data_IF_003751246404
#
_entry.id   IF_003751246404
#
_cell.length_a   1.000
_cell.length_b   1.000
_cell.length_c   1.000
_cell.angle_alpha   90.00
_cell.angle_beta   90.00
_cell.angle_gamma   90.00
#
_symmetry.space_group_name_H-M   'P 1'
#
loop_
_entity.id
_entity.type
_entity.pdbx_description
1 polymer ?
#
# COMPACT_ATOMS: atom_id res chain seq x y z
N UNK A 1 31.46 -15.98 13.10
CA UNK A 1 30.21 -15.75 12.69
C UNK A 1 29.86 -14.53 12.52
N UNK A 2 29.67 -13.78 11.02
CA UNK A 2 28.89 -12.80 10.86
C UNK A 2 27.82 -12.93 11.48
N UNK A 3 26.95 -11.94 12.07
CA UNK A 3 25.77 -11.24 12.38
C UNK A 3 25.07 -11.26 10.84
N UNK A 4 24.32 -12.28 10.52
CA UNK A 4 23.28 -12.05 9.09
C UNK A 4 22.78 -10.95 9.63
N UNK A 5 22.68 -9.84 8.94
CA UNK A 5 21.83 -8.16 9.33
C UNK A 5 20.40 -8.63 8.73
N UNK A 6 20.06 -8.45 10.06
CA UNK A 6 18.57 -8.69 10.06
C UNK A 6 18.33 -7.23 9.06
N UNK A 7 17.43 -7.43 8.13
CA UNK A 7 16.60 -6.86 7.68
C UNK A 7 15.82 -5.76 8.01
N UNK A 8 16.37 -4.19 8.10
CA UNK A 8 16.00 -3.03 8.64
C UNK A 8 14.74 -2.73 8.39
N UNK A 9 14.50 -2.83 7.74
CA UNK A 9 13.04 -2.16 6.82
C UNK A 9 12.71 -2.90 5.23
N UNK A 10 12.13 -3.69 5.29
CA UNK A 10 11.54 -4.93 4.59
C UNK A 10 10.77 -3.98 3.12
N UNK A 11 10.26 -3.08 3.83
CA UNK A 11 8.97 -2.30 3.38
C UNK A 11 9.04 -0.99 2.42
N UNK A 12 8.20 -0.62 1.55
CA UNK A 12 8.51 -0.11 0.48
C UNK A 12 9.20 1.36 0.46
N UNK A 13 9.65 1.86 1.51
CA UNK A 13 10.78 2.92 1.74
C UNK A 13 12.07 2.45 1.98
N UNK A 14 12.19 1.26 1.87
CA UNK A 14 13.32 0.34 2.43
C UNK A 14 13.62 -0.79 1.38
N UNK A 15 13.80 -2.02 1.35
CA UNK A 15 14.24 -3.44 0.84
C UNK A 15 13.63 -3.32 -0.75
N UNK A 16 12.34 -3.34 -0.86
CA UNK A 16 11.39 -3.61 -1.53
C UNK A 16 10.91 -2.06 -2.31
N UNK A 17 11.39 -0.71 -2.00
CA UNK A 17 11.84 -0.64 -3.33
C UNK A 17 12.68 -0.22 -3.84
N UNK A 18 13.77 -0.92 -3.32
CA UNK A 18 15.39 -0.76 -4.23
C UNK A 18 15.28 -2.44 -5.11
N UNK A 19 14.40 -3.17 -4.79
CA UNK A 19 14.37 -4.43 -5.37
C UNK A 19 13.21 -4.21 -6.76
N UNK A 20 12.23 -3.20 -6.64
CA UNK A 20 11.79 -2.80 -8.17
C UNK A 20 12.32 -1.79 -8.76
N UNK A 21 13.33 -0.42 -8.05
CA UNK A 21 14.30 -0.31 -8.53
C UNK A 21 15.26 -0.92 -9.75
N UNK A 22 15.51 -2.25 -9.14
CA UNK A 22 16.89 -2.92 -9.59
C UNK A 22 16.14 -3.47 -10.66
N UNK A 23 14.35 -4.31 -10.67
CA UNK A 23 13.92 -5.09 -11.93
C UNK A 23 13.73 -3.70 -12.88
N UNK A 24 13.44 -2.76 -12.83
CA UNK A 24 12.89 -1.59 -13.55
C UNK A 24 14.05 -1.61 -14.20
N UNK A 25 15.22 -1.03 -13.78
CA UNK A 25 16.98 -0.82 -14.34
C UNK A 25 16.77 -2.20 -15.20
N UNK A 26 17.03 -3.23 -15.23
CA UNK A 26 17.16 -4.64 -15.41
C UNK A 26 16.01 -4.36 -16.95
N UNK A 27 14.87 -4.36 -16.82
CA UNK A 27 14.06 -3.73 -17.94
C UNK A 27 14.35 -2.87 -19.36
N UNK A 28 15.24 -1.45 -18.32
CA UNK A 28 15.82 -0.59 -18.99
C UNK A 28 17.01 -1.03 -20.15
N UNK A 29 17.72 -1.67 -19.53
CA UNK A 29 19.15 -1.86 -19.50
C UNK A 29 19.31 -3.03 -20.34
N UNK A 30 18.80 -4.13 -20.21
CA UNK A 30 18.97 -5.34 -20.30
C UNK A 30 20.23 -5.80 -19.66
N UNK A 31 20.98 -5.15 -18.09
CA UNK A 31 21.65 -5.84 -17.82
C UNK A 31 21.77 -7.00 -16.56
N UNK A 32 22.12 -7.99 -16.70
CA UNK A 32 21.47 -8.66 -15.93
C UNK A 32 21.80 -8.66 -14.45
N UNK A 33 22.86 -8.38 -14.46
CA UNK A 33 23.60 -7.72 -12.60
C UNK A 33 22.65 -7.07 -11.98
N UNK A 34 21.68 -6.36 -12.43
CA UNK A 34 20.20 -6.31 -12.00
C UNK A 34 19.09 -6.64 -11.71
N UNK A 35 19.08 -7.73 -12.61
CA UNK A 35 17.98 -8.76 -11.99
C UNK A 35 18.50 -9.99 -10.96
N UNK A 36 19.82 -10.00 -11.08
CA UNK A 36 20.36 -11.11 -10.61
C UNK A 36 20.63 -10.13 -8.69
N UNK A 37 20.87 -8.89 -9.03
CA UNK A 37 20.78 -8.34 -7.36
C UNK A 37 19.23 -8.03 -7.06
N UNK A 38 18.32 -8.15 -7.58
CA UNK A 38 16.99 -8.32 -7.11
C UNK A 38 16.29 -9.04 -6.91
N UNK A 39 16.75 -10.09 -7.18
CA UNK A 39 16.34 -11.59 -7.12
C UNK A 39 16.78 -12.07 -5.74
N UNK A 40 18.67 -11.45 -5.53
CA UNK A 40 19.04 -11.92 -4.05
C UNK A 40 18.20 -11.13 -3.18
N UNK A 41 18.30 -9.85 -3.11
CA UNK A 41 17.66 -8.75 -1.94
C UNK A 41 16.27 -9.69 -2.15
N UNK A 42 15.46 -9.77 -2.96
CA UNK A 42 13.80 -10.45 -2.80
C UNK A 42 13.61 -11.77 -1.90
N UNK A 43 15.14 -12.14 -2.14
CA UNK A 43 15.13 -13.54 -1.69
C UNK A 43 15.40 -13.64 0.02
N UNK A 44 15.95 -12.70 0.35
CA UNK A 44 16.60 -12.35 1.51
C UNK A 44 14.97 -11.74 2.37
N UNK A 45 14.62 -10.63 1.48
CA UNK A 45 12.88 -9.79 2.15
C UNK A 45 12.49 -11.37 2.56
N UNK A 46 11.88 -12.04 1.72
CA UNK A 46 11.18 -13.23 1.45
C UNK A 46 11.32 -14.01 3.08
N UNK A 47 12.45 -14.44 3.41
CA UNK A 47 13.23 -15.38 4.05
C UNK A 47 13.14 -14.70 5.44
N UNK A 48 13.33 -12.94 4.99
CA UNK A 48 13.16 -12.46 6.67
C UNK A 48 12.00 -11.60 6.97
N UNK A 49 10.55 -12.38 6.13
CA UNK A 49 9.47 -11.51 6.08
C UNK A 49 8.67 -11.90 7.64
N UNK A 50 8.65 -11.52 8.74
CA UNK A 50 8.07 -11.98 9.75
C UNK A 50 7.10 -11.40 10.03
N UNK A 51 5.59 -12.30 10.39
CA UNK A 51 4.45 -11.57 10.20
C UNK A 51 3.96 -10.48 11.73
N UNK A 52 5.43 -10.56 12.50
CA UNK A 52 5.50 -9.50 13.61
C UNK A 52 5.93 -8.33 13.13
N UNK A 53 6.49 -7.96 11.72
CA UNK A 53 6.12 -6.78 11.18
C UNK A 53 5.35 -5.79 11.67
N UNK A 54 5.54 -4.28 11.23
CA UNK A 54 4.06 -3.66 11.25
C UNK A 54 3.04 -4.19 10.16
N UNK A 55 1.96 -3.62 10.24
CA UNK A 55 0.82 -3.24 8.81
C UNK A 55 1.19 -2.34 8.42
N UNK A 56 2.23 -1.87 7.78
CA UNK A 56 2.46 -0.42 7.02
C UNK A 56 3.36 -0.64 5.94
N UNK A 57 2.66 0.58 5.04
CA UNK A 57 3.16 0.78 3.63
C UNK A 57 4.69 1.20 3.91
N UNK A 58 5.49 1.78 4.05
CA UNK A 58 6.59 2.04 4.17
C UNK A 58 7.64 1.79 4.45
N UNK A 59 7.63 0.76 6.15
CA UNK A 59 8.58 0.00 6.83
C UNK A 59 8.01 -1.63 7.08
N UNK A 60 7.07 -1.98 6.16
CA UNK A 60 6.27 -3.12 7.07
C UNK A 60 5.48 -4.30 5.51
N UNK A 61 4.84 -4.78 6.39
CA UNK A 61 4.10 -5.93 5.68
C UNK A 61 3.25 -5.11 4.62
N UNK A 62 2.60 -4.07 4.25
CA UNK A 62 1.93 -3.37 3.17
C UNK A 62 2.94 -3.42 1.85
N UNK A 63 3.96 -2.55 2.07
CA UNK A 63 5.54 -2.35 1.78
C UNK A 63 5.92 -3.51 1.13
N UNK A 64 5.89 -4.78 1.50
CA UNK A 64 6.22 -6.17 1.03
C UNK A 64 5.44 -6.35 0.06
N UNK A 65 4.01 -6.18 0.45
CA UNK A 65 2.76 -7.26 -0.32
C UNK A 65 2.55 -6.09 -1.61
N UNK A 66 2.15 -5.04 -0.94
CA UNK A 66 2.23 -4.23 -2.82
C UNK A 66 3.56 -4.29 -3.59
N UNK A 67 4.56 -4.42 -3.29
CA UNK A 67 5.86 -4.72 -4.09
C UNK A 67 6.20 -6.17 -4.92
N UNK A 68 5.74 -6.94 -3.99
CA UNK A 68 5.28 -8.49 -4.15
C UNK A 68 3.98 -8.13 -5.78
N UNK A 69 2.96 -8.14 -5.57
CA UNK A 69 1.93 -7.50 -6.38
C UNK A 69 2.44 -7.27 -7.54
N UNK A 70 2.71 -5.77 -6.91
CA UNK A 70 3.57 -4.97 -8.49
C UNK A 70 4.54 -6.04 -9.31
N UNK A 71 5.09 -6.46 -9.10
CA UNK A 71 6.66 -7.78 -9.08
C UNK A 71 5.90 -8.61 -10.40
N UNK A 72 4.74 -9.06 -9.51
CA UNK A 72 3.67 -10.25 -10.48
C UNK A 72 3.13 -9.69 -11.46
N UNK A 73 2.08 -8.72 -11.15
CA UNK A 73 1.57 -7.89 -12.43
C UNK A 73 2.24 -7.29 -13.60
N UNK A 74 3.61 -6.67 -13.21
CA UNK A 74 4.94 -6.35 -14.30
C UNK A 74 5.21 -7.45 -14.50
N UNK A 75 5.01 -8.93 -14.20
CA UNK A 75 6.05 -9.61 -14.72
C UNK A 75 7.71 -10.06 -14.94
N UNK A 76 7.88 -9.59 -13.55
CA UNK A 76 9.33 -9.55 -13.36
C UNK A 76 9.55 -10.90 -12.25
N UNK A 77 8.19 -11.41 -12.28
CA UNK A 77 8.60 -12.78 -11.16
C UNK A 77 7.10 -13.45 -11.53
N UNK A 78 6.97 -14.66 -10.95
CA UNK A 78 6.31 -15.62 -11.49
C UNK A 78 5.14 -16.41 -10.53
N UNK A 79 4.34 -16.67 -10.02
CA UNK A 79 3.64 -16.80 -9.12
C UNK A 79 2.16 -16.45 -8.80
N UNK A 80 1.46 -17.45 -7.92
CA UNK A 80 0.13 -17.03 -7.27
C UNK A 80 0.20 -16.22 -6.36
N UNK A 81 -0.31 -14.61 -6.81
CA UNK A 81 -0.29 -13.86 -5.58
C UNK A 81 -1.21 -14.04 -4.13
N UNK A 82 -2.60 -14.63 -4.62
CA UNK A 82 -3.27 -15.26 -3.49
C UNK A 82 -2.92 -16.45 -2.42
N UNK A 83 -2.31 -16.72 -2.89
CA UNK A 83 -0.89 -18.00 -2.58
C UNK A 83 -0.05 -17.27 -1.99
N UNK A 84 0.82 -16.27 -1.99
CA UNK A 84 2.64 -15.89 -1.23
C UNK A 84 1.45 -14.79 -0.20
N UNK A 85 0.91 -14.24 -0.85
CA UNK A 85 0.06 -12.97 0.09
C UNK A 85 -1.19 -13.35 0.61
N UNK A 86 -1.34 -14.30 1.25
CA UNK A 86 -2.44 -14.98 1.80
C UNK A 86 -2.54 -14.21 3.57
N UNK A 87 -1.21 -14.66 4.32
CA UNK A 87 -0.75 -14.26 5.88
C UNK A 87 -0.92 -12.58 6.00
N UNK A 88 -0.21 -11.92 4.76
CA UNK A 88 -0.40 -10.58 4.71
C UNK A 88 -2.01 -10.35 4.41
N UNK A 89 -2.75 -10.77 3.89
CA UNK A 89 -4.13 -10.24 3.51
C UNK A 89 -4.82 -10.55 5.03
N UNK A 90 -4.63 -11.88 5.46
CA UNK A 90 -5.36 -11.84 6.98
C UNK A 90 -5.03 -10.70 7.85
N UNK A 91 -3.67 -10.53 7.92
CA UNK A 91 -2.83 -8.87 8.75
C UNK A 91 -3.67 -7.90 8.57
N UNK A 92 -3.87 -7.66 7.17
CA UNK A 92 -4.45 -6.28 6.72
C UNK A 92 -5.90 -6.67 7.37
N UNK A 93 -6.81 -7.40 6.62
CA UNK A 93 -8.26 -7.78 6.80
C UNK A 93 -8.46 -7.76 8.85
N UNK A 94 -7.58 -8.20 9.72
CA UNK A 94 -7.71 -8.31 11.04
C UNK A 94 -7.16 -6.64 11.54
N UNK A 95 -6.24 -5.71 10.83
CA UNK A 95 -6.06 -4.23 11.73
C UNK A 95 -7.41 -3.60 10.80
N UNK A 96 -8.09 -3.38 10.06
CA UNK A 96 -9.35 -3.28 9.07
C UNK A 96 -10.09 -3.10 10.24
N UNK A 97 -10.73 -4.61 10.63
CA UNK A 97 -11.82 -4.62 11.53
C UNK A 97 -11.72 -4.48 12.97
N UNK A 98 -10.23 -4.38 13.27
CA UNK A 98 -10.17 -3.69 14.39
C UNK A 98 -9.77 -2.57 14.97
N UNK A 99 -9.95 -1.74 13.56
CA UNK A 99 -9.28 -0.35 13.43
C UNK A 99 -8.28 0.36 14.34
N UNK A 100 -6.83 -0.86 14.50
CA UNK A 100 -5.80 -0.93 15.58
C UNK A 100 -5.17 0.70 14.81
N UNK A 101 -4.50 1.61 14.03
CA UNK A 101 -4.04 2.41 13.43
C UNK A 101 -4.70 3.76 13.62
N UNK A 102 -3.83 4.29 14.40
CA UNK A 102 -4.51 6.08 14.73
C UNK A 102 -3.97 6.66 13.70
N UNK A 103 -3.43 6.79 12.48
CA UNK A 103 -2.70 7.62 12.18
C UNK A 103 -3.35 7.85 10.10
N UNK A 104 -3.46 8.27 9.55
CA UNK A 104 -3.84 8.62 8.02
C UNK A 104 -2.84 8.32 7.12
N UNK A 105 -2.17 8.68 7.28
CA UNK A 105 -1.02 8.84 6.12
C UNK A 105 -0.44 7.54 5.33
N UNK A 106 0.31 7.70 4.55
CA UNK A 106 0.61 5.98 3.17
C UNK A 106 1.73 5.52 3.94
N UNK A 107 2.62 6.19 4.37
CA UNK A 107 3.54 5.65 5.15
C UNK A 107 3.29 4.55 6.42
N UNK A 108 2.76 5.15 7.12
CA UNK A 108 2.64 4.21 8.47
C UNK A 108 1.09 4.24 8.75
N UNK A 109 0.36 5.01 7.82
CA UNK A 109 -1.24 4.96 8.36
C UNK A 109 -2.26 4.24 7.84
N UNK A 110 -3.39 4.40 7.37
CA UNK A 110 -4.48 4.16 7.26
C UNK A 110 -4.82 3.96 5.41
N UNK A 111 -4.05 4.89 5.49
CA UNK A 111 -3.97 5.20 3.60
C UNK A 111 -3.07 4.37 2.90
N UNK A 112 -2.08 3.57 3.57
CA UNK A 112 -1.06 2.61 3.40
C UNK A 112 -2.17 1.18 3.09
N UNK A 113 -2.76 0.73 3.96
CA UNK A 113 -3.67 -0.39 3.79
C UNK A 113 -4.73 -0.26 2.49
N UNK A 114 -4.84 1.23 2.51
CA UNK A 114 -6.01 1.50 1.32
C UNK A 114 -5.13 1.03 -0.15
N UNK A 115 -4.05 1.67 -0.22
CA UNK A 115 -2.87 1.09 -1.09
C UNK A 115 -2.79 -0.39 -1.29
N UNK A 116 -2.22 -0.84 -0.23
CA UNK A 116 -2.40 -2.26 -0.33
C UNK A 116 -3.59 -3.15 -1.22
N UNK A 117 -4.44 -2.65 -0.53
CA UNK A 117 -5.88 -2.82 -1.62
C UNK A 117 -6.13 -2.91 -2.25
N UNK A 118 -5.81 -1.75 -2.88
CA UNK A 118 -6.28 -0.88 -4.10
C UNK A 118 -4.85 -1.98 -5.15
N UNK A 119 -3.68 -2.15 -4.98
CA UNK A 119 -2.60 -2.94 -5.74
C UNK A 119 -3.68 -4.64 -5.57
N UNK A 120 -4.10 -5.29 -4.74
CA UNK A 120 -4.51 -6.37 -4.86
C UNK A 120 -6.00 -6.22 -5.88
N UNK A 121 -6.59 -5.13 -6.30
CA UNK A 121 -7.88 -5.37 -6.86
C UNK A 121 -7.66 -4.56 -8.30
N UNK A 122 -7.04 -4.08 -8.10
CA UNK A 122 -6.67 -2.89 -9.37
C UNK A 122 -6.51 -3.89 -10.99
N UNK A 123 -6.06 -4.82 -10.91
CA UNK A 123 -6.19 -5.78 -11.77
C UNK A 123 -7.37 -7.12 -12.15
N UNK A 124 -8.45 -7.00 -10.98
CA UNK A 124 -9.55 -7.80 -10.77
C UNK A 124 -10.60 -7.02 -10.62
N UNK A 125 -10.80 -5.81 -11.73
CA UNK A 125 -12.25 -5.14 -11.68
C UNK A 125 -13.54 -5.79 -11.52
N UNK A 126 -13.23 -7.23 -12.58
CA UNK A 126 -14.05 -8.17 -13.09
C UNK A 126 -14.46 -9.25 -12.27
N UNK A 127 -13.61 -9.55 -11.58
CA UNK A 127 -13.87 -10.97 -10.94
C UNK A 127 -14.79 -10.91 -9.74
N UNK A 128 -15.15 -11.69 -9.11
CA UNK A 128 -16.45 -12.01 -8.44
C UNK A 128 -16.18 -13.30 -7.70
N UNK A 129 -14.95 -13.91 -7.78
CA UNK A 129 -14.60 -14.98 -6.75
C UNK A 129 -14.68 -14.32 -5.16
N UNK A 130 -14.45 -15.52 -4.21
CA UNK A 130 -15.18 -15.00 -2.69
C UNK A 130 -13.55 -14.03 -1.92
N UNK A 131 -12.84 -14.20 -3.20
CA UNK A 131 -11.63 -13.78 -2.37
C UNK A 131 -11.38 -12.21 -2.68
N UNK A 132 -11.48 -12.11 -3.96
CA UNK A 132 -11.95 -10.36 -4.29
C UNK A 132 -13.35 -9.63 -3.66
N UNK A 133 -14.44 -11.14 -3.73
CA UNK A 133 -15.67 -10.16 -2.92
C UNK A 133 -14.89 -9.82 -1.60
N UNK A 134 -14.36 -10.52 -0.58
CA UNK A 134 -13.87 -10.36 1.05
C UNK A 134 -13.19 -8.74 0.84
N UNK A 135 -12.06 -8.81 0.07
CA UNK A 135 -11.04 -7.52 -0.56
C UNK A 135 -12.59 -6.35 -0.29
N UNK A 136 -13.19 -6.76 -1.47
CA UNK A 136 -14.25 -5.44 -1.62
C UNK A 136 -14.95 -5.00 -0.52
N UNK A 137 -15.59 -5.82 0.19
CA UNK A 137 -15.94 -5.58 1.67
C UNK A 137 -14.90 -5.06 2.74
N UNK A 138 -13.82 -5.37 2.74
CA UNK A 138 -12.45 -4.55 3.63
C UNK A 138 -12.35 -3.59 3.12
N UNK A 139 -12.11 -2.82 2.04
CA UNK A 139 -12.23 -1.91 0.97
C UNK A 139 -12.97 -1.10 1.64
N UNK A 140 -14.53 -1.38 1.50
CA UNK A 140 -15.76 -0.73 2.24
C UNK A 140 -15.32 0.05 3.79
N UNK A 141 -15.11 -0.84 4.58
CA UNK A 141 -15.06 -0.67 5.57
C UNK A 141 -13.93 0.11 5.96
N UNK A 142 -12.33 0.25 4.87
CA UNK A 142 -11.12 0.97 5.30
C UNK A 142 -12.08 2.34 4.40
N UNK A 143 -12.62 2.59 3.65
CA UNK A 143 -13.22 3.66 3.03
C UNK A 143 -13.97 4.59 4.38
N UNK A 144 -15.13 3.59 4.68
CA UNK A 144 -15.65 4.34 6.25
C UNK A 144 -14.69 4.84 7.43
N UNK A 145 -13.42 4.19 7.67
CA UNK A 145 -12.34 4.34 8.71
C UNK A 145 -11.88 5.31 8.06
N UNK A 146 -11.38 5.43 6.32
CA UNK A 146 -10.63 7.09 6.14
C UNK A 146 -11.72 8.12 6.56
N UNK A 147 -12.95 7.86 6.23
CA UNK A 147 -14.18 9.07 6.44
C UNK A 147 -14.10 9.38 8.30
N UNK A 148 -13.91 8.75 8.62
CA UNK A 148 -14.50 8.82 10.18
C UNK A 148 -13.09 9.78 10.87
N UNK A 149 -11.65 9.26 10.12
CA UNK A 149 -10.69 9.80 10.90
C UNK A 149 -10.34 11.48 9.84
N UNK A 150 -10.71 11.47 8.73
CA UNK A 150 -10.40 12.99 8.18
C UNK A 150 -10.76 14.13 9.03
N UNK A 151 -11.94 14.06 9.42
CA UNK A 151 -11.97 15.06 10.91
C UNK A 151 -11.30 16.06 11.24
N UNK A 152 -9.87 15.09 11.93
CA UNK A 152 -8.99 15.28 12.87
C UNK A 152 -8.20 15.98 11.73
N UNK A 153 -7.99 16.01 10.46
CA UNK A 153 -6.78 16.27 9.67
C UNK A 153 -6.59 18.08 9.60
N UNK A 154 -5.31 18.35 9.96
CA UNK A 154 -4.94 20.40 9.92
C UNK A 154 -4.26 20.65 8.71
N UNK A 155 -3.33 19.18 8.58
CA UNK A 155 -2.38 19.23 7.26
C UNK A 155 -3.06 19.29 6.39
N UNK A 156 -2.01 20.31 5.40
CA UNK A 156 -2.47 20.45 3.84
C UNK A 156 -1.49 19.11 3.12
N UNK A 157 -0.50 18.40 3.51
CA UNK A 157 0.18 17.74 2.82
C UNK A 157 -0.55 16.49 3.47
N UNK A 158 -1.43 15.49 4.51
CA UNK A 158 -1.61 14.69 4.77
C UNK A 158 -3.27 14.58 3.55
N UNK A 159 -3.80 15.94 3.40
CA UNK A 159 -5.14 15.96 2.57
C UNK A 159 -4.80 15.42 1.32
N UNK A 160 -3.53 15.88 0.61
CA UNK A 160 -2.99 15.84 -0.25
C UNK A 160 -2.32 13.67 -0.81
N UNK A 161 -2.08 13.41 0.01
CA UNK A 161 -1.59 12.16 0.81
C UNK A 161 -3.38 10.91 0.40
N UNK A 162 -4.01 12.03 1.29
CA UNK A 162 -4.92 11.00 1.33
C UNK A 162 -6.43 11.49 -0.49
N UNK A 163 -5.80 11.87 -0.54
CA UNK A 163 -6.66 12.79 -1.82
C UNK A 163 -6.34 11.43 -3.35
N UNK A 164 -4.71 11.53 -3.22
CA UNK A 164 -4.20 10.94 -4.05
C UNK A 164 -4.45 9.13 -4.01
N UNK A 165 -4.57 8.72 -2.85
CA UNK A 165 -5.18 7.38 -2.21
C UNK A 165 -7.04 7.28 -2.55
N UNK A 166 -7.71 8.37 -2.50
CA UNK A 166 -8.99 8.32 -3.25
C UNK A 166 -9.46 8.37 -4.60
N UNK A 167 -8.03 8.94 -5.13
CA UNK A 167 -8.01 8.93 -6.63
C UNK A 167 -8.23 7.62 -7.44
N UNK A 168 -6.87 6.76 -6.78
CA UNK A 168 -6.73 5.09 -7.00
C UNK A 168 -8.01 4.45 -6.78
N UNK A 169 -8.52 4.72 -5.37
CA UNK A 169 -9.98 4.04 -4.95
C UNK A 169 -11.03 4.42 -5.88
N UNK A 170 -11.07 5.26 -6.68
CA UNK A 170 -12.13 5.82 -7.22
C UNK A 170 -11.83 5.14 -8.67
N UNK A 171 -10.88 4.35 -9.12
CA UNK A 171 -10.66 3.90 -10.32
C UNK A 171 -11.22 2.38 -10.14
N UNK A 172 -11.52 1.93 -8.85
CA UNK A 172 -11.92 0.26 -8.62
C UNK A 172 -13.30 0.50 -8.67
N UNK A 173 -14.41 1.79 -8.64
CA UNK A 173 -15.61 1.53 -8.70
C UNK A 173 -16.53 0.68 -7.80
N UNK A 174 -16.14 0.68 -6.56
CA UNK A 174 -16.37 0.42 -5.23
C UNK A 174 -16.50 1.17 -4.11
N UNK A 175 -18.13 1.49 -3.73
CA UNK A 175 -18.52 2.50 -3.07
C UNK A 175 -17.96 4.18 -3.48
N UNK A 176 -18.02 4.46 -4.85
CA UNK A 176 -17.69 5.50 -5.63
C UNK A 176 -18.41 6.77 -4.96
N UNK A 177 -19.81 6.57 -4.57
CA UNK A 177 -20.38 8.19 -4.51
C UNK A 177 -19.92 8.27 -3.21
N UNK A 178 -18.93 7.26 -1.89
CA UNK A 178 -18.54 7.76 -0.93
C UNK A 178 -17.27 8.34 -1.32
N UNK A 179 -16.57 7.67 -1.67
CA UNK A 179 -15.28 8.08 -2.64
C UNK A 179 -15.41 9.45 -2.62
N UNK A 180 -16.27 9.90 -3.63
CA UNK A 180 -15.83 11.09 -4.28
C UNK A 180 -16.56 12.34 -3.30
N UNK A 181 -17.62 11.98 -2.58
CA UNK A 181 -17.41 12.93 -1.24
C UNK A 181 -16.31 13.17 -0.42
N UNK A 182 -15.39 12.20 -0.58
CA UNK A 182 -14.69 12.16 0.59
C UNK A 182 -13.59 13.18 -0.50
N UNK A 183 -13.43 13.31 -1.36
CA UNK A 183 -12.60 13.65 -2.52
C UNK A 183 -12.38 15.08 -2.91
N UNK A 184 -14.06 15.35 -2.30
CA UNK A 184 -14.70 16.79 -2.26
C UNK A 184 -14.40 17.56 -0.92
N UNK A 185 -14.17 16.69 -0.19
CA UNK A 185 -13.94 16.94 1.15
C UNK A 185 -12.41 17.29 1.46
N UNK A 186 -11.59 16.20 0.88
CA UNK A 186 -9.96 16.87 1.27
C UNK A 186 -9.86 18.04 -0.23
N UNK A 187 -10.22 18.32 -1.06
CA UNK A 187 -10.19 19.81 -1.80
C UNK A 187 -10.29 20.76 -0.85
N UNK A 188 -11.45 21.10 -0.29
CA UNK A 188 -11.49 21.69 0.19
C UNK A 188 -10.54 22.05 1.49
N UNK A 189 -10.67 20.88 2.53
CA UNK A 189 -9.66 20.79 3.09
C UNK A 189 -7.93 21.50 2.63
N UNK A 190 -7.77 21.21 1.51
CA UNK A 190 -6.64 21.66 1.15
C UNK A 190 -6.48 23.63 0.66
N UNK A 191 -7.41 23.82 0.22
CA UNK A 191 -7.48 25.47 0.22
C UNK A 191 -7.79 25.85 1.14
N UNK A 192 -8.57 25.55 2.48
CA UNK A 192 -8.73 25.96 3.86
C UNK A 192 -7.44 26.16 4.41
N UNK A 193 -6.04 25.12 4.46
CA UNK A 193 -5.29 25.06 5.26
C UNK A 193 -3.83 25.55 4.46
N UNK A 194 -3.81 25.83 3.46
CA UNK A 194 -3.02 26.62 1.99
C UNK A 194 -3.67 28.07 2.36
N UNK A 195 -5.02 28.33 2.99
CA UNK A 195 -4.57 29.47 3.50
C UNK A 195 -4.15 30.44 4.92
N UNK A 196 -4.13 29.34 5.59
CA UNK A 196 -3.43 29.60 6.78
C UNK A 196 -2.34 29.75 6.98
N UNK A 197 -1.29 29.12 6.14
CA UNK A 197 -0.52 29.02 5.72
C UNK A 197 0.32 30.11 5.25
N UNK A 198 -0.50 30.76 4.53
CA UNK A 198 0.33 32.37 4.26
C UNK A 198 0.05 33.64 5.00
N UNK A 199 -0.27 33.72 6.16
CA UNK A 199 -0.75 34.97 7.43
C UNK A 199 0.27 34.23 8.29
N UNK A 200 0.85 33.64 8.28
CA UNK A 200 2.02 33.74 9.53
C UNK A 200 3.47 33.57 8.31
#
# INVERSE_FOLDING_TARGET
>A
MESVRGIENPGMMGEMGKIIGFYRLYRQTAEEEWEEKAEVLLDEVMENCSLELPVTYGDGLCGVGVGIEYLLQEGFVEGDADEILWQIDCRVFNTINSRAIGTLGIGKGICGLAYYLYYRLSRRKGEEDIKVLRMKEHLIYLIDWIADSLPGVRESSLFEEVFFILCLLHRLNVFNAKVEKLMEYCEKGMIISGKEAVWI
#
